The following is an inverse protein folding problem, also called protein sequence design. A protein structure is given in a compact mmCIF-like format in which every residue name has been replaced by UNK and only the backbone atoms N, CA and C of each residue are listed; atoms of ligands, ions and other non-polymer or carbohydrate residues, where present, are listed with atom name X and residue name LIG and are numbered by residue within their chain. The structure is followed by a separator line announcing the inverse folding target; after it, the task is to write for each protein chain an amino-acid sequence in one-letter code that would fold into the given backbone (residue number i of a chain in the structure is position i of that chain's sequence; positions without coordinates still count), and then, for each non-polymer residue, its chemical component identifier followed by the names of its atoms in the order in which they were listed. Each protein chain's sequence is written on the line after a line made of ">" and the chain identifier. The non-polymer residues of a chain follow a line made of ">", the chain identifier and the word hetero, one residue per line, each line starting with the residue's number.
data_IF_184135402551
#
_entry.id   IF_184135402551
#
_cell.length_a   1.000
_cell.length_b   1.000
_cell.length_c   1.000
_cell.angle_alpha   90.00
_cell.angle_beta   90.00
_cell.angle_gamma   90.00
#
_symmetry.space_group_name_H-M   'P 1'
#
loop_
_entity.id
_entity.type
_entity.pdbx_description
1 polymer ?
#
# COMPACT_ATOMS: atom_id res chain seq x y z
N UNK A 1 -9.51 3.67 3.21
CA UNK A 1 -8.36 3.84 2.56
C UNK A 1 -7.37 4.43 2.93
N UNK A 2 -6.08 4.20 2.83
CA UNK A 2 -5.09 4.28 3.76
C UNK A 2 -3.64 4.94 2.46
N UNK A 3 -2.62 5.94 3.05
CA UNK A 3 -1.76 6.06 2.31
C UNK A 3 -0.36 5.60 3.13
N UNK A 4 0.27 4.60 2.50
CA UNK A 4 1.57 4.38 2.93
C UNK A 4 3.12 4.85 1.72
N UNK A 5 3.96 4.70 2.38
CA UNK A 5 5.17 4.92 1.94
C UNK A 5 5.58 3.83 0.97
N UNK A 6 6.12 3.85 -0.44
CA UNK A 6 6.52 2.47 -1.11
C UNK A 6 7.83 1.75 -0.18
N UNK A 7 8.60 2.31 0.83
CA UNK A 7 9.31 1.73 1.68
C UNK A 7 8.70 0.84 3.16
N UNK A 8 7.72 1.84 3.26
CA UNK A 8 6.82 0.40 4.49
C UNK A 8 5.72 -0.80 3.37
N UNK A 9 5.32 -0.40 2.49
CA UNK A 9 4.69 -1.12 1.86
C UNK A 9 5.58 -2.12 1.07
N UNK A 10 7.18 -1.86 0.65
CA UNK A 10 8.25 -3.07 0.33
C UNK A 10 8.37 -4.04 1.85
N UNK A 11 8.54 -3.63 2.51
CA UNK A 11 8.65 -4.27 4.14
C UNK A 11 7.82 -5.02 4.49
N UNK A 12 6.66 -4.53 4.14
CA UNK A 12 5.83 -4.96 4.72
C UNK A 12 4.34 -5.76 3.96
N UNK A 13 4.79 -6.11 2.86
CA UNK A 13 3.60 -6.45 1.45
C UNK A 13 2.94 -7.15 1.45
N UNK A 14 2.79 -8.34 2.16
CA UNK A 14 2.17 -9.96 2.93
C UNK A 14 1.28 -8.97 3.49
N UNK A 15 1.30 -8.03 4.75
CA UNK A 15 0.64 -7.51 5.32
C UNK A 15 -0.83 -6.44 4.86
N UNK A 16 0.04 -5.24 4.02
CA UNK A 16 -0.48 -4.71 3.21
C UNK A 16 -1.60 -5.58 2.54
N UNK A 17 -1.48 -6.64 1.58
CA UNK A 17 -2.24 -7.24 0.77
C UNK A 17 -3.24 -8.02 1.43
N UNK A 18 -2.99 -8.60 2.55
CA UNK A 18 -4.04 -9.48 3.65
C UNK A 18 -5.07 -8.08 4.17
N UNK A 19 -4.79 -6.70 5.04
CA UNK A 19 -5.35 -5.97 5.35
C UNK A 19 -6.35 -5.44 3.87
N UNK A 20 -5.63 -5.44 3.03
CA UNK A 20 -6.91 -4.99 1.61
C UNK A 20 -7.96 -6.01 1.27
N UNK A 21 -7.54 -7.02 1.55
CA UNK A 21 -8.05 -8.06 1.17
C UNK A 21 -9.56 -8.44 2.51
N UNK A 22 -8.66 -8.37 3.11
CA UNK A 22 -9.71 -8.38 5.03
C UNK A 22 -10.83 -7.33 5.07
N UNK A 23 -10.57 -6.04 4.92
CA UNK A 23 -11.19 -5.00 4.51
C UNK A 23 -12.06 -4.57 3.83
N UNK A 24 -12.01 -5.03 2.29
CA UNK A 24 -12.19 -4.72 1.55
C UNK A 24 -12.05 -2.67 0.69
N UNK A 25 -10.98 -2.86 1.68
CA UNK A 25 -10.55 -1.51 1.60
C UNK A 25 -9.10 -1.32 0.54
N UNK A 26 -8.45 0.13 0.33
CA UNK A 26 -7.82 0.57 -0.55
C UNK A 26 -6.64 0.89 0.05
N UNK A 27 -5.27 0.71 -0.26
CA UNK A 27 -4.18 1.02 -0.14
C UNK A 27 -3.48 1.87 -1.36
N UNK A 28 -2.93 3.50 -1.11
CA UNK A 28 -2.57 4.17 -2.02
C UNK A 28 -0.75 3.95 -1.66
N UNK A 29 0.11 3.50 -2.45
CA UNK A 29 1.50 3.44 -2.01
C UNK A 29 2.13 4.72 -3.07
N UNK A 30 2.76 6.05 -1.79
CA UNK A 30 3.76 6.71 -2.21
C UNK A 30 4.86 6.29 -2.42
N UNK A 31 5.30 7.04 -3.77
CA UNK A 31 6.64 7.13 -4.47
C UNK A 31 7.24 8.24 -4.55
N UNK A 32 8.49 8.30 -4.32
CA UNK A 32 9.62 9.70 -4.22
C UNK A 32 9.34 10.42 -5.52
N UNK A 33 9.77 9.53 -6.44
CA UNK A 33 9.97 9.88 -7.60
C UNK A 33 9.24 9.44 -9.10
N UNK A 34 8.62 8.75 -8.57
CA UNK A 34 7.36 7.96 -9.76
C UNK A 34 5.88 8.30 -9.58
N UNK A 35 4.97 7.93 -10.14
CA UNK A 35 3.41 7.61 -9.62
C UNK A 35 3.34 6.88 -8.38
N UNK A 36 2.27 7.20 -7.96
CA UNK A 36 1.57 6.59 -6.71
C UNK A 36 0.95 4.98 -7.46
N UNK A 37 1.04 4.11 -6.58
CA UNK A 37 0.30 2.53 -6.88
C UNK A 37 -1.01 2.52 -6.15
N UNK A 38 -2.02 1.81 -6.69
CA UNK A 38 -3.35 1.55 -5.62
C UNK A 38 -3.24 0.17 -5.57
N UNK A 39 -3.41 -0.74 -4.73
CA UNK A 39 -3.72 -1.92 -4.22
C UNK A 39 -5.38 -2.35 -3.33
#
# INVERSE_FOLDING_TARGET
>A
MRVISFSEARNNLKQVIDSVVENADVTVITRRDAPDAVV
#
